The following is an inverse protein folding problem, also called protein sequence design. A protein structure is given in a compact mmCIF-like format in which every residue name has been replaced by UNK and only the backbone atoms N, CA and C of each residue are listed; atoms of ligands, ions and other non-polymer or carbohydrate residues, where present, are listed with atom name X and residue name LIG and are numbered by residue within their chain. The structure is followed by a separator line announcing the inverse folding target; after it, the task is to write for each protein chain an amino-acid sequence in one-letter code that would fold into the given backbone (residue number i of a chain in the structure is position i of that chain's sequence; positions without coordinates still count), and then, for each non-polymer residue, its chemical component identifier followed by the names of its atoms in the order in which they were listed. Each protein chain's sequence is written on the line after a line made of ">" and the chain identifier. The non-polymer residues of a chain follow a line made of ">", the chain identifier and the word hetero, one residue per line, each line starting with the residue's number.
data_IF_514443360080
#
_entry.id   IF_514443360080
#
_cell.length_a   1.000
_cell.length_b   1.000
_cell.length_c   1.000
_cell.angle_alpha   90.00
_cell.angle_beta   90.00
_cell.angle_gamma   90.00
#
_symmetry.space_group_name_H-M   'P 1'
#
loop_
_entity.id
_entity.type
_entity.pdbx_description
1 polymer ?
#
# COMPACT_ATOMS: atom_id res chain seq x y z
N UNK A 1 -0.60 23.01 13.12
CA UNK A 1 -0.14 21.69 12.35
C UNK A 1 1.56 21.47 12.82
N UNK A 2 1.76 20.82 13.15
CA UNK A 2 2.70 20.11 14.16
C UNK A 2 3.59 20.37 12.85
N UNK A 3 5.04 20.84 12.75
CA UNK A 3 6.33 20.71 11.76
C UNK A 3 6.57 19.31 12.03
N UNK A 4 6.60 18.68 10.95
CA UNK A 4 7.55 17.35 10.48
C UNK A 4 8.76 17.31 10.72
N UNK A 5 9.42 16.71 11.08
CA UNK A 5 10.94 17.06 11.20
C UNK A 5 11.55 15.56 11.24
N UNK A 6 12.71 15.59 10.21
CA UNK A 6 13.24 13.79 10.21
C UNK A 6 14.20 13.61 11.31
N UNK A 7 14.81 12.55 11.22
CA UNK A 7 15.76 11.81 12.28
C UNK A 7 17.07 12.61 11.96
N UNK A 8 16.96 12.60 10.17
CA UNK A 8 18.24 12.87 9.92
C UNK A 8 18.69 14.61 10.21
N UNK A 9 17.62 15.35 10.04
CA UNK A 9 17.58 16.76 10.44
C UNK A 9 18.30 16.59 12.13
N UNK A 10 17.53 16.01 12.57
CA UNK A 10 17.82 16.02 13.89
C UNK A 10 19.11 15.50 14.86
N UNK A 11 19.93 14.78 13.78
CA UNK A 11 21.11 14.37 13.82
C UNK A 11 22.23 15.61 13.65
N UNK A 12 21.23 16.32 12.83
CA UNK A 12 22.34 17.67 12.53
C UNK A 12 22.69 18.91 13.81
N UNK A 13 21.55 18.29 14.80
CA UNK A 13 21.49 19.41 15.96
C UNK A 13 22.41 18.52 17.16
N UNK A 14 23.93 18.27 17.04
CA UNK A 14 24.18 17.63 18.21
C UNK A 14 25.58 18.10 19.13
N UNK A 15 25.39 19.29 18.97
CA UNK A 15 26.37 20.94 19.60
C UNK A 15 25.96 21.48 20.55
N UNK A 16 26.65 21.98 21.26
CA UNK A 16 26.60 22.66 22.84
C UNK A 16 25.53 24.19 22.15
N UNK A 17 26.15 24.69 20.90
CA UNK A 17 25.54 25.56 20.30
C UNK A 17 23.79 25.22 19.56
N UNK A 18 23.58 23.72 19.59
CA UNK A 18 22.95 23.46 18.75
C UNK A 18 22.28 21.96 19.14
N UNK A 19 21.29 21.54 19.62
CA UNK A 19 20.86 20.27 20.74
C UNK A 19 19.33 20.05 20.29
N UNK A 20 19.02 19.05 19.65
CA UNK A 20 17.64 18.40 19.27
C UNK A 20 17.59 17.30 19.76
N UNK A 21 16.89 16.96 20.54
CA UNK A 21 16.06 15.21 20.69
C UNK A 21 14.78 15.27 20.71
N UNK A 22 14.83 13.25 19.84
CA UNK A 22 13.05 13.20 19.97
C UNK A 22 12.68 12.17 21.06
N UNK A 23 12.01 12.35 21.74
CA UNK A 23 11.37 11.74 22.62
C UNK A 23 9.57 11.83 21.92
N UNK A 24 9.03 10.27 22.08
CA UNK A 24 7.82 9.56 21.94
C UNK A 24 7.55 10.21 20.49
N UNK A 25 8.47 10.09 19.62
CA UNK A 25 7.76 10.75 18.12
C UNK A 25 7.91 12.36 17.95
N UNK A 26 8.50 12.81 19.20
CA UNK A 26 8.46 14.40 19.32
C UNK A 26 9.67 15.00 19.42
N UNK A 27 9.85 15.75 18.62
CA UNK A 27 11.18 16.57 18.27
C UNK A 27 11.21 17.84 19.30
N UNK A 28 12.21 18.04 20.33
CA UNK A 28 11.95 18.95 21.19
C UNK A 28 13.79 19.89 21.03
N UNK A 29 13.73 21.44 20.97
CA UNK A 29 15.11 22.25 20.66
C UNK A 29 15.51 22.02 22.24
N UNK A 30 16.13 21.71 23.01
CA UNK A 30 16.56 22.15 23.95
C UNK A 30 17.82 22.99 24.44
N UNK A 31 18.40 23.46 23.57
CA UNK A 31 19.82 24.23 23.05
C UNK A 31 19.58 25.65 24.41
N UNK A 32 18.53 26.33 24.12
CA UNK A 32 18.52 26.99 25.73
C UNK A 32 18.28 26.28 26.99
N UNK A 33 17.54 25.16 27.25
CA UNK A 33 17.44 24.69 28.13
C UNK A 33 18.64 23.62 28.97
N UNK A 34 19.49 24.04 27.89
CA UNK A 34 20.77 23.16 28.71
C UNK A 34 21.17 23.34 29.78
N UNK A 35 21.44 24.39 30.02
CA UNK A 35 21.86 24.87 31.26
C UNK A 35 21.06 24.72 32.66
N UNK A 36 19.07 24.93 32.21
CA UNK A 36 18.33 24.38 33.18
C UNK A 36 17.61 23.59 33.44
N UNK A 37 18.34 22.67 32.77
CA UNK A 37 18.07 20.73 32.87
C UNK A 37 18.51 20.35 34.60
N UNK A 38 17.95 19.88 35.36
CA UNK A 38 18.15 19.80 36.66
C UNK A 38 18.83 18.36 36.76
N UNK A 39 19.03 17.38 35.67
CA UNK A 39 19.90 16.04 35.74
C UNK A 39 21.69 16.85 35.16
N UNK A 40 21.36 17.84 34.99
CA UNK A 40 22.49 18.46 34.52
C UNK A 40 22.77 18.97 32.84
N UNK A 41 23.55 19.39 32.20
CA UNK A 41 24.08 19.60 31.30
C UNK A 41 24.56 18.49 30.39
N UNK A 42 25.26 17.87 31.25
CA UNK A 42 26.23 16.68 30.49
C UNK A 42 25.17 15.43 30.27
N UNK A 43 24.21 15.37 30.41
CA UNK A 43 22.91 13.88 30.30
C UNK A 43 22.63 14.49 29.10
N UNK A 44 22.15 15.83 28.49
CA UNK A 44 21.48 15.94 27.11
C UNK A 44 22.80 16.14 26.11
N UNK A 45 23.61 16.74 26.31
CA UNK A 45 24.67 16.71 25.38
C UNK A 45 25.34 14.91 25.03
N UNK A 46 24.68 14.11 25.86
CA UNK A 46 25.22 12.52 25.52
C UNK A 46 24.15 11.73 24.80
N UNK A 47 22.66 12.48 24.34
CA UNK A 47 21.78 11.90 23.54
C UNK A 47 21.19 13.29 22.31
N UNK A 48 22.04 13.96 22.06
CA UNK A 48 22.11 15.61 20.99
C UNK A 48 21.86 14.81 19.90
N UNK A 49 21.42 14.96 19.55
CA UNK A 49 21.04 14.72 17.79
C UNK A 49 20.20 13.01 17.79
N UNK A 50 19.63 12.71 18.71
CA UNK A 50 19.21 11.18 18.83
C UNK A 50 17.77 11.01 19.38
N UNK A 51 17.35 9.76 19.16
CA UNK A 51 15.86 9.49 20.09
C UNK A 51 16.91 9.04 21.46
N UNK A 52 15.93 9.98 22.23
CA UNK A 52 16.41 9.87 23.96
C UNK A 52 15.18 9.30 24.46
N UNK A 53 14.12 8.67 23.98
CA UNK A 53 12.99 8.20 24.62
C UNK A 53 13.10 7.02 25.71
N UNK A 54 14.41 6.85 25.43
CA UNK A 54 14.28 4.78 26.62
C UNK A 54 14.97 6.24 27.57
N UNK A 55 15.92 6.76 27.53
CA UNK A 55 16.89 8.01 28.58
C UNK A 55 15.60 8.52 28.93
N UNK A 56 15.02 9.59 28.83
CA UNK A 56 13.82 10.27 29.35
C UNK A 56 12.73 9.09 30.41
N UNK A 57 12.09 8.39 29.47
CA UNK A 57 11.29 7.28 30.67
C UNK A 57 11.99 6.70 31.82
N UNK A 58 13.45 6.47 31.84
CA UNK A 58 13.56 5.50 32.65
C UNK A 58 13.85 7.24 34.04
N UNK A 59 13.67 7.92 33.47
CA UNK A 59 13.93 9.42 34.80
C UNK A 59 12.93 10.20 35.12
N UNK A 60 11.63 9.87 34.10
CA UNK A 60 10.95 11.28 33.29
C UNK A 60 9.33 10.72 33.33
N UNK A 61 8.34 10.92 33.32
CA UNK A 61 7.24 10.52 33.23
C UNK A 61 6.46 11.99 31.46
N UNK A 62 5.29 11.14 31.16
CA UNK A 62 4.70 12.18 30.04
C UNK A 62 4.33 13.73 31.03
N UNK A 63 4.51 14.05 32.20
CA UNK A 63 3.56 15.24 32.40
C UNK A 63 4.63 16.24 32.20
N UNK A 64 5.93 15.88 32.01
CA UNK A 64 7.04 16.66 32.04
C UNK A 64 6.81 17.69 30.72
N UNK A 65 6.60 16.62 29.61
CA UNK A 65 6.57 17.23 28.15
C UNK A 65 5.46 18.52 28.57
N UNK A 66 4.18 17.81 28.90
CA UNK A 66 3.24 19.09 28.71
C UNK A 66 3.69 19.99 29.53
N UNK A 67 4.61 20.49 30.37
CA UNK A 67 5.10 21.38 31.30
C UNK A 67 5.99 22.29 30.42
N UNK A 68 6.82 21.75 29.16
CA UNK A 68 7.48 21.85 28.53
C UNK A 68 7.23 22.17 26.64
N UNK A 69 5.83 22.48 26.60
CA UNK A 69 5.35 22.25 25.50
C UNK A 69 6.19 23.35 24.28
N UNK A 70 6.59 24.69 25.29
CA UNK A 70 7.48 26.07 24.57
C UNK A 70 8.64 24.92 23.91
N UNK A 71 9.23 23.98 24.38
CA UNK A 71 10.21 23.54 23.79
C UNK A 71 10.10 22.66 22.20
N UNK A 72 8.86 22.40 22.13
CA UNK A 72 8.69 20.89 21.15
C UNK A 72 8.25 22.47 19.37
N UNK A 73 9.11 21.75 18.68
CA UNK A 73 9.73 22.16 17.44
C UNK A 73 9.09 21.42 16.34
N UNK A 74 8.64 19.87 16.84
CA UNK A 74 7.66 19.45 15.75
C UNK A 74 7.31 17.89 16.48
N UNK A 75 7.23 16.95 14.98
CA UNK A 75 7.13 15.74 15.25
C UNK A 75 8.29 14.90 14.38
N UNK A 76 8.12 14.08 14.86
CA UNK A 76 9.45 12.80 13.75
C UNK A 76 7.92 13.02 13.08
N UNK A 77 8.51 12.94 11.46
CA UNK A 77 7.66 12.48 10.23
C UNK A 77 9.08 12.40 9.56
N UNK A 78 8.64 11.67 8.07
CA UNK A 78 8.81 12.36 6.42
C UNK A 78 8.73 13.68 6.23
N UNK A 79 9.88 14.39 5.72
CA UNK A 79 9.62 15.46 5.32
C UNK A 79 7.57 16.02 4.26
N UNK A 80 7.41 17.06 5.15
CA UNK A 80 6.09 17.06 4.23
C UNK A 80 6.26 16.80 2.60
N UNK A 81 6.29 15.91 2.18
CA UNK A 81 6.19 15.78 0.20
C UNK A 81 4.98 16.84 0.24
N UNK A 82 5.44 18.07 -0.32
CA UNK A 82 5.11 18.78 -1.55
C UNK A 82 4.66 17.45 -2.24
N UNK A 83 3.68 16.60 -3.03
CA UNK A 83 2.91 15.67 -3.80
C UNK A 83 4.63 16.11 -4.71
N UNK A 84 5.58 15.75 -5.03
CA UNK A 84 6.61 15.64 -5.95
C UNK A 84 6.16 14.50 -6.43
N UNK A 85 5.67 14.19 -7.89
CA UNK A 85 5.61 12.89 -8.75
C UNK A 85 6.87 12.12 -8.69
N UNK A 86 7.47 12.05 -8.32
CA UNK A 86 8.85 11.83 -7.63
C UNK A 86 9.19 10.37 -7.19
N UNK A 87 8.20 9.27 -7.38
CA UNK A 87 8.27 7.71 -6.89
C UNK A 87 10.31 8.24 -6.97
N UNK A 88 11.18 7.41 -6.56
CA UNK A 88 12.24 7.27 -6.23
C UNK A 88 12.74 6.98 -8.07
N UNK A 89 13.41 7.15 -8.83
CA UNK A 89 14.67 7.27 -9.74
C UNK A 89 15.54 6.80 -9.36
N UNK A 90 15.63 6.78 -7.78
CA UNK A 90 16.86 6.41 -6.86
C UNK A 90 18.25 5.37 -7.82
N UNK A 91 19.11 5.84 -8.47
CA UNK A 91 20.14 5.42 -8.59
C UNK A 91 20.78 4.85 -6.66
N UNK A 92 20.11 3.16 -6.71
CA UNK A 92 20.98 2.68 -5.27
C UNK A 92 20.05 1.34 -5.31
N UNK A 93 20.91 0.71 -4.60
CA UNK A 93 19.60 -0.19 -4.11
C UNK A 93 18.86 -0.82 -3.13
N UNK A 94 17.42 -1.31 -3.88
CA UNK A 94 16.10 -0.69 -3.16
C UNK A 94 15.47 -2.47 -2.46
N UNK A 95 15.19 -2.09 -1.06
CA UNK A 95 14.56 -3.20 -0.41
C UNK A 95 15.58 -3.54 0.86
N UNK A 96 15.11 -5.01 1.71
CA UNK A 96 15.98 -5.13 2.49
C UNK A 96 17.53 -5.56 2.42
N UNK A 97 17.52 -5.79 0.97
CA UNK A 97 19.10 -6.44 0.32
C UNK A 97 19.45 -7.98 0.76
N UNK A 98 18.66 -8.37 1.17
CA UNK A 98 18.35 -9.66 1.67
C UNK A 98 19.07 -10.71 0.41
N UNK A 99 20.14 -11.81 0.52
CA UNK A 99 19.91 -11.92 -1.16
C UNK A 99 18.99 -12.84 -1.46
N UNK A 100 18.32 -12.87 -2.96
CA UNK A 100 17.13 -13.66 -3.37
C UNK A 100 15.81 -12.82 -2.85
N UNK A 101 15.90 -12.14 -1.92
CA UNK A 101 14.94 -11.58 -1.15
C UNK A 101 13.74 -10.81 -2.07
N UNK A 102 14.25 -9.83 -2.81
CA UNK A 102 14.20 -9.19 -4.31
C UNK A 102 14.58 -8.99 -5.83
N UNK A 103 14.08 -8.93 -6.81
CA UNK A 103 14.03 -9.16 -7.75
C UNK A 103 14.88 -8.47 -8.32
N UNK A 104 16.13 -9.07 -9.11
CA UNK A 104 17.79 -7.65 -9.81
C UNK A 104 17.14 -7.16 -10.50
N UNK A 105 15.73 -6.61 -11.03
CA UNK A 105 15.63 -6.05 -12.52
C UNK A 105 15.33 -4.46 -11.39
N UNK A 106 14.83 -4.56 -10.42
CA UNK A 106 14.76 -3.67 -9.69
C UNK A 106 15.45 -2.97 -8.49
N UNK A 107 16.79 -3.72 -8.25
CA UNK A 107 18.14 -2.96 -7.40
C UNK A 107 19.05 -2.93 -8.97
N UNK A 108 19.88 -3.33 -9.06
CA UNK A 108 21.44 -2.98 -10.13
C UNK A 108 21.05 -3.61 -11.30
N UNK A 109 20.07 -4.15 -11.62
CA UNK A 109 19.85 -4.94 -13.22
C UNK A 109 19.15 -4.35 -14.34
N UNK A 110 19.53 -4.10 -15.18
CA UNK A 110 18.99 -3.31 -16.52
C UNK A 110 17.65 -4.29 -17.13
N UNK A 111 16.76 -4.24 -17.10
CA UNK A 111 16.10 -5.44 -17.90
C UNK A 111 15.05 -4.21 -19.14
N UNK A 112 15.01 -4.63 -20.55
CA UNK A 112 14.31 -3.80 -21.16
C UNK A 112 12.98 -4.04 -21.45
N UNK A 113 12.44 -4.76 -20.21
CA UNK A 113 10.87 -4.98 -20.07
C UNK A 113 10.56 -3.93 -18.73
N UNK A 114 11.48 -3.67 -18.27
CA UNK A 114 11.31 -2.85 -16.82
C UNK A 114 12.05 -1.35 -16.51
N UNK A 115 11.44 -0.14 -16.37
CA UNK A 115 11.60 0.75 -16.52
C UNK A 115 11.26 1.63 -14.89
N UNK A 116 11.41 3.11 -14.54
CA UNK A 116 11.05 3.64 -13.47
C UNK A 116 9.87 3.68 -13.59
N UNK A 117 8.96 3.68 -13.85
CA UNK A 117 7.55 3.74 -13.77
C UNK A 117 7.11 2.05 -12.74
N UNK A 118 7.55 0.97 -13.44
CA UNK A 118 7.37 -0.12 -12.82
C UNK A 118 8.32 -0.43 -11.69
N UNK A 119 9.16 0.60 -11.22
CA UNK A 119 9.82 0.85 -10.30
C UNK A 119 9.07 1.39 -9.24
N UNK A 120 8.47 2.29 -9.54
CA UNK A 120 7.68 3.52 -8.68
C UNK A 120 6.14 2.72 -8.45
N UNK A 121 5.53 1.88 -9.26
CA UNK A 121 4.03 1.26 -8.88
C UNK A 121 4.85 0.09 -7.70
N UNK A 122 6.16 -0.71 -7.69
CA UNK A 122 6.39 -1.78 -6.85
C UNK A 122 6.53 -0.81 -5.26
N UNK A 123 7.24 0.10 -5.32
CA UNK A 123 7.11 0.82 -4.01
C UNK A 123 6.24 1.23 -3.46
N UNK A 124 5.43 1.77 -4.36
CA UNK A 124 3.57 1.98 -3.69
C UNK A 124 3.37 1.04 -3.22
N UNK A 125 3.19 -0.03 -4.02
CA UNK A 125 2.34 -1.29 -3.59
C UNK A 125 2.83 -2.13 -2.33
N UNK A 126 4.39 -2.15 -2.14
CA UNK A 126 5.29 -2.61 -1.36
C UNK A 126 4.72 -1.97 -0.04
N UNK A 127 4.33 -0.34 0.37
CA UNK A 127 4.14 0.63 1.23
C UNK A 127 2.63 0.01 1.29
N UNK A 128 1.74 -0.09 0.51
CA UNK A 128 0.31 -0.34 0.50
C UNK A 128 0.28 -1.62 1.60
N UNK A 129 0.92 -2.97 0.84
CA UNK A 129 0.74 -4.15 1.57
C UNK A 129 1.48 -4.03 3.03
N UNK A 130 2.47 -3.40 3.15
CA UNK A 130 3.14 -3.57 5.07
C UNK A 130 2.40 -2.47 5.72
N UNK A 131 1.47 -1.50 5.00
CA UNK A 131 0.63 -0.64 6.33
C UNK A 131 -0.90 -1.14 6.64
N UNK A 132 -1.27 -1.96 5.29
CA UNK A 132 -2.74 -1.99 4.99
C UNK A 132 -3.33 -3.19 5.41
N UNK A 133 -2.14 -4.49 5.31
CA UNK A 133 -2.36 -6.07 4.61
C UNK A 133 -2.00 -6.20 5.92
N UNK A 134 -0.74 -6.75 5.78
CA UNK A 134 0.70 -7.21 6.46
C UNK A 134 0.28 -7.12 8.22
N UNK A 135 -0.32 -5.88 8.69
CA UNK A 135 -0.23 -6.17 10.29
C UNK A 135 -1.72 -7.19 10.51
N UNK A 136 -2.67 -7.45 9.68
CA UNK A 136 -3.77 -8.10 9.58
C UNK A 136 -3.69 -9.50 9.18
N UNK A 137 -3.50 -9.34 7.63
CA UNK A 137 -3.22 -10.53 6.92
C UNK A 137 -3.45 -12.26 8.18
N UNK A 138 -3.06 -12.40 9.01
CA UNK A 138 -3.43 -13.39 10.24
C UNK A 138 -4.75 -13.43 10.60
N UNK A 139 -5.32 -12.52 11.29
CA UNK A 139 -6.34 -11.83 11.53
C UNK A 139 -7.47 -12.45 10.44
N UNK A 140 -7.60 -11.95 9.34
CA UNK A 140 -8.29 -12.11 8.60
C UNK A 140 -8.76 -12.95 7.25
N UNK A 141 -7.19 -14.52 7.63
CA UNK A 141 -7.00 -15.75 7.15
C UNK A 141 -8.08 -16.27 8.34
N UNK A 142 -7.70 -16.34 9.72
CA UNK A 142 -8.22 -17.13 10.83
C UNK A 142 -10.06 -16.71 10.85
N UNK A 143 -10.42 -15.66 10.27
CA UNK A 143 -11.47 -15.08 10.26
C UNK A 143 -12.52 -15.64 8.63
N UNK A 144 -11.36 -15.84 8.25
CA UNK A 144 -12.23 -16.26 6.73
C UNK A 144 -12.60 -15.07 6.30
N UNK A 145 -12.25 -13.63 6.06
CA UNK A 145 -13.14 -12.37 5.80
C UNK A 145 -12.05 -11.47 6.04
N UNK A 146 -12.39 -10.79 4.58
CA UNK A 146 -11.53 -9.70 4.25
C UNK A 146 -12.26 -8.51 4.45
N UNK A 147 -12.22 -7.17 5.12
CA UNK A 147 -13.25 -6.21 5.60
C UNK A 147 -13.17 -5.35 4.48
N UNK A 148 -14.38 -5.46 3.96
CA UNK A 148 -14.71 -4.44 2.60
C UNK A 148 -14.38 -2.59 2.77
N UNK A 149 -13.49 -2.44 3.76
CA UNK A 149 -12.79 -1.45 3.78
C UNK A 149 -11.34 -1.19 3.41
N UNK A 150 -11.13 -2.34 3.28
CA UNK A 150 -9.57 -2.99 2.37
C UNK A 150 -9.97 -2.71 0.82
N UNK A 151 -11.09 -3.59 0.00
CA UNK A 151 -11.21 -3.62 -0.57
C UNK A 151 -11.89 -2.00 -1.31
N UNK A 152 -11.89 -0.85 -0.71
CA UNK A 152 -12.66 0.63 -0.85
C UNK A 152 -11.07 1.20 -1.39
N UNK A 153 -10.22 1.19 0.13
CA UNK A 153 -8.65 1.24 0.09
C UNK A 153 -7.87 0.90 -1.53
N UNK A 154 -8.15 -0.45 -1.92
CA UNK A 154 -7.64 -1.33 -2.75
C UNK A 154 -7.78 -0.56 -4.13
N UNK A 155 -9.24 -0.54 -4.07
CA UNK A 155 -9.65 0.85 -5.16
C UNK A 155 -9.40 1.88 -5.85
N UNK A 156 -9.64 2.99 -4.69
CA UNK A 156 -8.69 4.20 -4.63
C UNK A 156 -7.81 4.37 -4.52
N UNK A 157 -6.33 3.33 -4.27
CA UNK A 157 -4.70 3.30 -4.65
C UNK A 157 -4.33 3.26 -5.69
N UNK A 158 -5.82 2.61 -6.55
CA UNK A 158 -5.47 2.37 -7.90
C UNK A 158 -5.05 0.73 -8.11
N UNK A 159 -5.14 -0.15 -7.28
CA UNK A 159 -4.50 -1.69 -7.37
C UNK A 159 -5.51 -2.71 -7.67
N UNK A 160 -6.85 -2.12 -7.91
CA UNK A 160 -8.04 -3.29 -8.02
C UNK A 160 -8.17 -2.78 -10.03
N UNK A 161 -8.12 -1.56 -10.33
CA UNK A 161 -7.76 -1.25 -11.49
C UNK A 161 -6.98 -1.70 -11.96
N UNK A 162 -5.45 -2.28 -11.50
CA UNK A 162 -4.01 -2.09 -12.30
C UNK A 162 -4.49 -3.41 -12.78
N UNK A 163 -4.66 -4.85 -11.81
CA UNK A 163 -5.16 -6.26 -11.41
C UNK A 163 -6.12 -6.55 -13.05
N UNK A 164 -6.38 -5.47 -13.64
CA UNK A 164 -7.97 -5.89 -14.83
C UNK A 164 -6.97 -5.88 -15.84
N UNK A 165 -5.76 -5.88 -16.21
CA UNK A 165 -5.21 -6.02 -17.66
C UNK A 165 -4.92 -4.27 -18.19
N UNK A 166 -4.61 -4.48 -19.00
CA UNK A 166 -3.84 -3.52 -19.93
C UNK A 166 -4.46 -3.17 -20.90
N UNK A 167 -4.98 -1.99 -21.93
CA UNK A 167 -5.00 -1.26 -21.39
C UNK A 167 -6.00 -0.43 -20.38
N UNK A 168 -5.28 0.65 -19.38
CA UNK A 168 -5.81 0.87 -18.39
C UNK A 168 -7.86 1.03 -18.13
N UNK A 169 -8.39 0.97 -17.47
CA UNK A 169 -10.01 0.66 -18.13
C UNK A 169 -10.65 2.23 -17.99
N UNK A 170 -10.35 3.00 -18.76
CA UNK A 170 -10.93 4.49 -18.32
C UNK A 170 -11.75 4.77 -19.02
N UNK A 171 -12.52 3.58 -19.17
CA UNK A 171 -14.39 3.96 -19.71
C UNK A 171 -14.65 3.57 -18.73
N UNK A 172 -14.40 3.18 -17.50
CA UNK A 172 -15.26 2.21 -16.58
C UNK A 172 -14.57 2.75 -15.08
N UNK A 173 -13.55 3.94 -14.80
CA UNK A 173 -13.13 4.05 -13.86
C UNK A 173 -12.07 5.86 -14.19
N UNK A 174 -12.69 6.52 -12.99
CA UNK A 174 -11.79 8.09 -13.32
C UNK A 174 -10.63 7.64 -12.11
N UNK A 175 -10.26 6.54 -11.35
CA UNK A 175 -9.32 5.78 -10.45
C UNK A 175 -7.68 5.99 -11.69
N UNK A 176 -7.00 6.82 -11.04
CA UNK A 176 -5.72 6.69 -11.89
C UNK A 176 -4.34 5.61 -11.65
N UNK A 177 -3.75 4.91 -12.22
CA UNK A 177 -2.41 3.91 -11.73
C UNK A 177 -2.31 4.86 -10.53
N UNK A 178 -1.96 3.45 -9.72
CA UNK A 178 -0.73 4.02 -8.23
C UNK A 178 0.43 4.62 -9.12
N UNK A 179 0.98 5.43 -7.72
CA UNK A 179 2.42 5.89 -8.12
C UNK A 179 2.41 6.85 -9.00
N UNK A 180 1.26 7.78 -9.49
CA UNK A 180 1.48 8.52 -10.64
C UNK A 180 2.02 7.82 -11.44
N UNK A 181 1.70 7.00 -12.19
CA UNK A 181 1.87 6.45 -13.96
C UNK A 181 0.50 7.15 -14.38
N UNK A 182 1.15 7.42 -15.47
CA UNK A 182 -0.16 7.96 -16.72
C UNK A 182 -0.49 7.05 -16.91
N UNK A 183 -1.70 6.62 -17.51
CA UNK A 183 -3.12 6.00 -18.59
C UNK A 183 -2.34 4.71 -19.43
N UNK A 184 -1.34 6.19 -20.25
CA UNK A 184 -0.51 5.70 -21.33
C UNK A 184 0.80 5.20 -21.01
N UNK A 185 1.48 5.60 -19.45
CA UNK A 185 2.38 4.20 -19.48
C UNK A 185 2.21 2.82 -18.73
N UNK A 186 1.13 2.79 -18.65
CA UNK A 186 0.40 1.52 -18.06
C UNK A 186 0.38 0.24 -18.60
N UNK A 187 1.17 -0.36 -18.25
CA UNK A 187 1.34 -1.88 -19.32
C UNK A 187 0.66 -3.31 -18.25
N UNK A 188 1.09 -4.39 -19.16
CA UNK A 188 0.61 -5.70 -18.67
C UNK A 188 2.43 -5.47 -17.32
N UNK A 189 3.35 -5.17 -17.62
CA UNK A 189 4.36 -5.35 -16.21
C UNK A 189 3.78 -4.77 -15.27
N UNK A 190 2.91 -3.69 -15.24
CA UNK A 190 2.71 -3.22 -14.00
C UNK A 190 1.89 -3.93 -13.58
N UNK A 191 0.79 -4.63 -14.32
CA UNK A 191 -0.18 -5.17 -13.55
C UNK A 191 0.59 -6.67 -12.42
N UNK A 192 1.64 -7.20 -13.50
CA UNK A 192 2.45 -8.06 -12.83
C UNK A 192 3.26 -7.62 -11.61
N UNK A 193 3.73 -6.22 -11.79
CA UNK A 193 4.10 -5.64 -10.19
C UNK A 193 3.51 -5.85 -9.35
N UNK A 194 1.73 -5.68 -9.55
CA UNK A 194 1.23 -5.38 -8.46
C UNK A 194 0.98 -6.35 -7.66
N UNK A 195 0.65 -7.46 -8.57
CA UNK A 195 0.20 -8.81 -8.47
C UNK A 195 1.26 -9.56 -7.40
N UNK A 196 2.61 -9.45 -7.65
CA UNK A 196 4.11 -9.86 -7.26
C UNK A 196 3.93 -9.00 -5.63
N UNK A 197 3.92 -7.63 -5.56
CA UNK A 197 4.22 -7.25 -4.51
C UNK A 197 2.27 -7.32 -3.19
N UNK A 198 1.85 -7.57 -3.79
CA UNK A 198 0.58 -7.99 -3.35
C UNK A 198 0.89 -9.55 -2.64
N UNK A 199 1.42 -10.20 -2.92
CA UNK A 199 1.77 -11.82 -2.63
C UNK A 199 3.05 -11.66 -1.55
N UNK A 200 3.44 -10.17 -0.97
CA UNK A 200 4.15 -10.40 -0.24
C UNK A 200 4.17 -9.82 1.42
N UNK A 201 2.50 -9.94 1.53
CA UNK A 201 1.84 -10.57 1.95
C UNK A 201 1.65 -11.89 2.84
N UNK A 202 2.47 -13.20 2.58
CA UNK A 202 2.42 -14.33 2.76
C UNK A 202 0.75 -14.70 2.41
N UNK A 203 0.19 -14.49 2.51
CA UNK A 203 -1.53 -14.83 2.58
C UNK A 203 -1.76 -14.99 0.94
N UNK A 204 -1.93 -16.02 0.48
CA UNK A 204 -2.63 -16.62 -0.45
C UNK A 204 -4.14 -15.77 -0.45
N UNK A 205 -4.75 -16.41 1.20
CA UNK A 205 -5.63 -16.21 0.88
C UNK A 205 -6.26 -14.77 0.72
N UNK A 206 -5.48 -13.72 1.26
CA UNK A 206 -5.73 -12.18 1.29
C UNK A 206 -5.43 -11.93 -0.13
N UNK A 207 -4.67 -12.69 -0.73
CA UNK A 207 -4.37 -12.05 -2.26
C UNK A 207 -5.49 -12.67 -3.06
N UNK A 208 -6.16 -13.47 -3.05
CA UNK A 208 -6.80 -14.28 -3.86
C UNK A 208 -8.49 -13.64 -3.53
N UNK A 209 -8.32 -13.41 -2.71
CA UNK A 209 -9.79 -12.82 -1.59
C UNK A 209 -9.85 -11.66 -2.47
N UNK A 210 -8.95 -10.15 -2.25
CA UNK A 210 -8.85 -9.21 -2.74
C UNK A 210 -8.97 -8.71 -4.06
N UNK A 211 -8.13 -9.85 -4.94
CA UNK A 211 -8.16 -9.32 -6.60
C UNK A 211 -8.40 -10.46 -7.34
N UNK A 212 -8.09 -11.84 -7.11
CA UNK A 212 -8.36 -13.15 -7.59
C UNK A 212 -9.83 -13.07 -8.13
N UNK A 213 -10.81 -13.12 -7.87
CA UNK A 213 -12.22 -12.95 -8.52
C UNK A 213 -12.31 -11.40 -9.56
N UNK A 214 -12.07 -11.01 -9.01
CA UNK A 214 -11.61 -9.56 -10.13
C UNK A 214 -10.80 -9.66 -11.17
N UNK A 215 -10.14 -10.11 -11.33
CA UNK A 215 -8.84 -10.22 -12.23
C UNK A 215 -9.01 -11.71 -13.27
N UNK A 216 -10.40 -12.64 -12.93
CA UNK A 216 -10.64 -13.55 -13.91
C UNK A 216 -12.26 -13.49 -14.18
N UNK A 217 -12.91 -12.69 -13.64
CA UNK A 217 -14.31 -12.47 -13.37
C UNK A 217 -14.91 -11.09 -13.87
N UNK A 218 -14.12 -10.07 -14.10
CA UNK A 218 -14.38 -9.01 -14.40
C UNK A 218 -14.11 -8.83 -15.99
N UNK A 219 -12.95 -9.41 -16.58
CA UNK A 219 -12.67 -9.48 -17.79
C UNK A 219 -13.40 -9.47 -18.97
N UNK A 220 -13.99 -10.71 -18.99
CA UNK A 220 -15.18 -11.77 -19.40
C UNK A 220 -16.57 -10.29 -19.60
N UNK A 221 -16.56 -9.55 -18.58
CA UNK A 221 -18.05 -8.76 -18.85
C UNK A 221 -17.19 -7.47 -19.98
N UNK A 222 -15.81 -6.57 -19.34
CA UNK A 222 -15.56 -6.01 -20.31
C UNK A 222 -15.20 -6.35 -21.70
N UNK A 223 -14.72 -7.22 -22.14
CA UNK A 223 -14.82 -7.91 -23.19
C UNK A 223 -15.73 -8.43 -24.07
N UNK A 224 -16.50 -9.26 -23.66
CA UNK A 224 -17.88 -9.84 -24.18
C UNK A 224 -19.28 -9.26 -23.90
N UNK A 225 -19.50 -8.59 -22.41
CA UNK A 225 -20.37 -8.14 -21.74
C UNK A 225 -21.26 -6.38 -22.98
N UNK A 226 -22.36 -6.28 -22.73
CA UNK A 226 -22.81 -5.44 -23.26
C UNK A 226 -22.69 -4.11 -22.76
N UNK A 227 -22.84 -2.94 -22.97
CA UNK A 227 -22.31 -1.27 -22.27
C UNK A 227 -22.92 -1.46 -21.19
N UNK A 228 -24.25 -1.77 -21.40
CA UNK A 228 -25.12 -2.14 -20.09
C UNK A 228 -24.66 -2.82 -18.95
N UNK A 229 -24.31 -4.07 -19.53
CA UNK A 229 -23.72 -4.59 -18.26
C UNK A 229 -21.98 -3.86 -18.08
N UNK A 230 -21.62 -3.58 -18.55
CA UNK A 230 -20.38 -2.64 -18.31
C UNK A 230 -20.35 -2.19 -17.58
N UNK A 231 -21.21 -0.77 -17.70
CA UNK A 231 -21.93 0.10 -16.96
C UNK A 231 -22.17 0.17 -15.69
N UNK A 232 -23.10 -0.99 -15.57
CA UNK A 232 -23.43 -0.98 -14.30
C UNK A 232 -22.86 -2.30 -12.77
N UNK A 233 -22.21 -2.77 -13.73
CA UNK A 233 -20.58 -4.38 -12.78
C UNK A 233 -19.44 -3.37 -13.04
N UNK A 234 -18.72 -2.84 -13.90
CA UNK A 234 -17.35 -2.74 -14.02
C UNK A 234 -17.12 -1.47 -12.81
N UNK A 235 -17.57 -0.38 -12.62
CA UNK A 235 -16.88 0.55 -11.78
C UNK A 235 -16.93 0.40 -10.53
N UNK A 236 -17.94 -0.46 -9.67
CA UNK A 236 -18.43 -0.96 -8.25
C UNK A 236 -16.82 -2.17 -7.90
N UNK A 237 -16.60 -2.93 -9.47
CA UNK A 237 -15.60 -3.84 -9.14
C UNK A 237 -14.56 -2.96 -8.87
N UNK A 238 -14.30 -2.33 -10.16
CA UNK A 238 -12.72 -1.39 -9.77
C UNK A 238 -12.63 -0.37 -8.59
N UNK A 239 -13.63 -0.05 -8.04
CA UNK A 239 -13.71 1.15 -7.13
C UNK A 239 -13.78 0.37 -5.58
N UNK A 240 -13.93 -1.05 -5.46
CA UNK A 240 -13.67 -2.01 -4.37
C UNK A 240 -15.25 -2.37 -3.39
N UNK A 241 -16.16 -1.57 -4.16
CA UNK A 241 -17.83 -1.02 -3.71
C UNK A 241 -18.72 -2.76 -3.63
N UNK A 242 -18.01 -3.52 -4.99
CA UNK A 242 -18.76 -4.82 -5.30
C UNK A 242 -17.78 -5.42 -5.77
N UNK A 243 -17.92 -7.31 -5.10
CA UNK A 243 -17.13 -7.98 -5.88
C UNK A 243 -17.58 -9.10 -7.16
N UNK A 244 -16.65 -9.64 -7.48
CA UNK A 244 -17.40 -10.83 -8.37
C UNK A 244 -16.52 -11.66 -8.73
N UNK A 245 -16.66 -12.78 -9.10
CA UNK A 245 -16.23 -13.80 -9.00
C UNK A 245 -16.56 -14.95 -10.50
N UNK A 246 -15.55 -16.01 -10.58
CA UNK A 246 -16.21 -16.71 -12.21
C UNK A 246 -16.43 -17.99 -11.57
N UNK A 247 -17.54 -18.59 -11.56
CA UNK A 247 -18.29 -19.91 -11.68
C UNK A 247 -18.19 -20.79 -12.82
N UNK A 248 -16.93 -21.33 -12.87
CA UNK A 248 -17.06 -22.19 -14.05
C UNK A 248 -16.81 -23.64 -13.51
N UNK A 249 -15.85 -23.41 -12.29
CA UNK A 249 -15.93 -25.07 -11.77
C UNK A 249 -16.63 -25.75 -11.19
N UNK A 250 -17.70 -27.45 -11.24
CA UNK A 250 -18.32 -28.22 -10.86
C UNK A 250 -17.56 -29.32 -10.48
N UNK A 251 -18.35 -29.91 -9.13
CA UNK A 251 -17.23 -31.02 -8.95
C UNK A 251 -16.94 -32.08 -9.62
N UNK A 252 -17.68 -31.84 -11.25
CA UNK A 252 -17.39 -33.10 -11.90
C UNK A 252 -16.25 -32.37 -13.05
N UNK A 253 -16.07 -31.44 -13.22
CA UNK A 253 -15.36 -31.01 -14.28
C UNK A 253 -14.60 -29.37 -13.77
N UNK A 254 -13.19 -29.97 -13.52
CA UNK A 254 -12.60 -29.26 -12.83
C UNK A 254 -11.16 -28.76 -14.66
N UNK A 255 -10.57 -29.82 -14.50
CA UNK A 255 -9.43 -29.71 -15.69
C UNK A 255 -10.55 -29.64 -17.40
N UNK A 256 -11.80 -30.59 -17.41
CA UNK A 256 -12.32 -31.02 -18.33
C UNK A 256 -13.71 -29.64 -18.26
N UNK A 257 -13.71 -28.62 -18.56
CA UNK A 257 -14.27 -27.37 -18.14
C UNK A 257 -15.44 -27.48 -19.81
N UNK A 258 -15.51 -28.05 -20.76
CA UNK A 258 -15.70 -28.29 -21.86
C UNK A 258 -17.42 -29.35 -21.58
N UNK A 259 -16.96 -30.04 -20.61
CA UNK A 259 -18.34 -31.03 -19.74
C UNK A 259 -18.72 -31.03 -18.78
N UNK A 260 -18.95 -28.92 -18.50
CA UNK A 260 -19.71 -28.81 -17.27
C UNK A 260 -21.67 -29.35 -17.91
N UNK A 261 -21.96 -29.56 -16.35
CA UNK A 261 -23.33 -29.85 -16.37
C UNK A 261 -24.54 -29.04 -15.85
N UNK A 262 -24.46 -28.08 -15.47
CA UNK A 262 -24.63 -26.65 -15.03
C UNK A 262 -25.87 -26.04 -16.31
N UNK A 263 -27.03 -26.62 -16.30
CA UNK A 263 -27.58 -25.85 -17.60
C UNK A 263 -28.43 -24.74 -17.63
N UNK A 264 -28.62 -24.07 -18.52
CA UNK A 264 -29.67 -22.52 -18.51
C UNK A 264 -31.05 -22.38 -20.19
N UNK A 265 -32.22 -23.06 -19.07
CA UNK A 265 -33.52 -22.93 -19.57
C UNK A 265 -33.73 -22.21 -20.05
N UNK A 266 -34.76 -21.59 -21.17
CA UNK A 266 -35.42 -20.30 -21.57
C UNK A 266 -36.52 -20.36 -20.40
N UNK A 267 -37.16 -19.96 -19.64
CA UNK A 267 -38.44 -19.64 -19.22
C UNK A 267 -39.64 -20.13 -20.17
N UNK A 268 -41.13 -20.12 -20.05
CA UNK A 268 -42.15 -20.43 -20.71
C UNK A 268 -42.65 -19.03 -21.29
N UNK A 269 -42.34 -17.76 -20.79
CA UNK A 269 -42.14 -16.76 -21.17
C UNK A 269 -41.27 -16.36 -22.23
N UNK A 270 -40.35 -16.41 -22.26
CA UNK A 270 -39.12 -16.55 -23.25
C UNK A 270 -38.59 -15.27 -22.10
N UNK A 271 -38.50 -14.53 -21.10
CA UNK A 271 -37.89 -12.97 -20.48
C UNK A 271 -36.76 -13.33 -19.30
N UNK A 272 -36.35 -15.15 -18.86
CA UNK A 272 -35.04 -15.47 -18.31
C UNK A 272 -34.89 -16.69 -18.73
N UNK A 273 -33.37 -16.88 -17.94
CA UNK A 273 -32.81 -18.36 -17.87
C UNK A 273 -33.17 -18.39 -16.66
N UNK A 274 -33.72 -20.16 -16.29
CA UNK A 274 -34.04 -20.88 -15.16
C UNK A 274 -32.32 -21.65 -15.05
N UNK A 275 -31.53 -21.49 -14.48
CA UNK A 275 -30.27 -22.01 -14.22
C UNK A 275 -30.40 -22.79 -13.13
N UNK A 276 -30.02 -24.18 -13.55
CA UNK A 276 -29.60 -25.13 -12.39
C UNK A 276 -27.88 -26.08 -12.32
N UNK A 277 -27.59 -26.26 -11.75
CA UNK A 277 -25.97 -27.10 -11.26
C UNK A 277 -25.99 -27.12 -10.11
#
# INVERSE_FOLDING_TARGET
>A
MSKRITADEVAQHNTEGSIWIIVHDKVFDVTNFLNEHPGGKKVLLKVAGTDATKQFDNFHNLSVLEKHTQLQIGEVGSAQEEVSNEASSGEGPFGDLVPFGDPYWYQDFYSPYYNDSHRRVRAAVRKFVETEIMPYAYEWDEAKRIPQELFIKAGKAGILPGVCGAPWPVKHTDIKPIAGVSVEEYDNFHEFVICDELGRCGSGGVLWGLCGGLTIGLPPILKFGSEELQRRIAPGCLNGTKNICLAITEPYAGSDVANLKTEAKLSDDGQYYIVNG
#
